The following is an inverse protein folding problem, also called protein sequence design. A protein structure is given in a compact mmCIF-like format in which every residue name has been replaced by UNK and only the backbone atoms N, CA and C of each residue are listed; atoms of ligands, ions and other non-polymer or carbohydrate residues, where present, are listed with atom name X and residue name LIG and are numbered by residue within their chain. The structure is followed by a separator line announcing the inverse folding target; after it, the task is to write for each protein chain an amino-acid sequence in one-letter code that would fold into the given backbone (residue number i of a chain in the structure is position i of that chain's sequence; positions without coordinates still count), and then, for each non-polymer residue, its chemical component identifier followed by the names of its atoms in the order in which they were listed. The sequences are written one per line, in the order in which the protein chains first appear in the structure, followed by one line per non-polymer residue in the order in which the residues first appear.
data_IF_567746201992
#
_entry.id   IF_567746201992
#
_cell.length_a   1.000
_cell.length_b   1.000
_cell.length_c   1.000
_cell.angle_alpha   90.00
_cell.angle_beta   90.00
_cell.angle_gamma   90.00
#
_symmetry.space_group_name_H-M   'P 1'
#
loop_
_entity.id
_entity.type
_entity.pdbx_description
1 polymer ?
#
# COMPACT_ATOMS: atom_id res chain seq x y z
N UNK A 1 -8.84 1.26 5.77
CA UNK A 1 -8.99 1.61 6.83
C UNK A 1 -7.85 3.00 7.06
N UNK A 2 -8.43 4.47 7.50
CA UNK A 2 -6.96 5.03 7.74
C UNK A 2 -6.52 4.88 8.46
N UNK A 3 -5.00 4.84 8.99
CA UNK A 3 -4.18 4.25 9.88
C UNK A 3 -3.89 3.15 10.15
N UNK A 4 -4.49 2.07 9.12
CA UNK A 4 -4.07 0.39 9.38
C UNK A 4 -3.11 0.19 8.98
N UNK A 5 -2.24 -0.53 10.01
CA UNK A 5 -0.83 -0.90 10.16
C UNK A 5 -0.73 -2.62 10.38
N UNK A 6 0.02 -3.34 11.22
CA UNK A 6 0.54 -4.20 10.80
C UNK A 6 -0.17 -4.69 12.25
N UNK A 7 -0.02 -4.23 13.64
CA UNK A 7 -0.95 -4.10 14.53
C UNK A 7 -2.43 -4.19 14.26
N UNK A 8 -2.79 -3.63 13.91
CA UNK A 8 -4.55 -3.38 13.88
C UNK A 8 -4.82 -3.65 12.99
N UNK A 9 -4.32 -4.72 11.33
CA UNK A 9 -5.04 -5.38 10.18
C UNK A 9 -5.70 -6.86 10.61
N UNK A 10 -5.00 -7.67 11.62
CA UNK A 10 -5.89 -8.66 12.47
C UNK A 10 -7.77 -8.32 12.78
N UNK A 11 -7.55 -7.10 13.11
CA UNK A 11 -8.81 -6.87 13.48
C UNK A 11 -9.69 -6.44 12.75
N UNK A 12 -8.98 -5.71 11.62
CA UNK A 12 -9.56 -5.26 10.47
C UNK A 12 -10.23 -6.51 9.61
N UNK A 13 -9.28 -7.88 9.22
CA UNK A 13 -9.36 -8.62 8.56
C UNK A 13 -10.87 -9.25 8.78
N UNK A 14 -11.03 -9.44 10.66
CA UNK A 14 -12.40 -10.01 10.88
C UNK A 14 -13.69 -9.03 10.79
N UNK A 15 -13.78 -8.02 9.70
CA UNK A 15 -14.54 -7.31 8.88
C UNK A 15 -14.77 -8.13 8.02
N UNK A 16 -13.69 -8.90 7.38
CA UNK A 16 -13.84 -9.38 5.57
C UNK A 16 -15.30 -10.52 6.26
N UNK A 17 -15.93 -10.52 5.06
CA UNK A 17 -16.35 -11.37 4.85
C UNK A 17 -16.89 -12.85 3.66
N UNK A 18 -16.76 -13.61 4.13
CA UNK A 18 -16.24 -15.01 3.41
C UNK A 18 -16.88 -15.86 4.18
N UNK A 19 -17.50 -17.15 3.36
CA UNK A 19 -18.06 -18.71 4.21
C UNK A 19 -16.87 -19.28 3.22
N UNK A 20 -15.84 -19.85 4.31
CA UNK A 20 -14.91 -20.73 3.66
C UNK A 20 -15.11 -21.97 2.53
N UNK A 21 -16.57 -22.76 2.60
CA UNK A 21 -16.97 -23.61 2.35
C UNK A 21 -17.65 -23.45 1.18
N UNK A 22 -18.93 -22.39 0.98
CA UNK A 22 -20.02 -21.93 0.31
C UNK A 22 -19.59 -20.64 -0.44
N UNK A 23 -18.45 -19.56 -0.43
CA UNK A 23 -18.25 -18.49 -1.37
C UNK A 23 -17.29 -19.18 -1.96
N UNK A 24 -16.98 -18.47 -3.59
CA UNK A 24 -15.68 -18.48 -4.16
C UNK A 24 -14.55 -18.29 -3.76
N UNK A 25 -13.65 -18.79 -3.89
CA UNK A 25 -12.34 -18.23 -3.73
C UNK A 25 -12.01 -17.02 -3.90
N UNK A 26 -10.46 -15.92 -3.28
CA UNK A 26 -10.50 -14.70 -3.12
C UNK A 26 -9.03 -14.81 -3.69
N UNK A 27 -9.02 -13.88 -4.26
CA UNK A 27 -7.62 -13.07 -4.60
C UNK A 27 -7.39 -11.53 -3.91
N UNK A 28 -6.67 -12.04 -2.65
CA UNK A 28 -6.17 -10.94 -1.89
C UNK A 28 -5.23 -10.49 -1.46
N UNK A 29 -5.46 -8.95 -1.48
CA UNK A 29 -3.78 -8.51 -1.61
C UNK A 29 -3.54 -7.67 0.00
N UNK A 30 -2.70 -8.10 0.57
CA UNK A 30 -2.38 -7.82 1.88
C UNK A 30 -1.32 -6.48 1.96
N UNK A 31 -1.49 -5.71 2.11
CA UNK A 31 -0.76 -3.95 1.54
C UNK A 31 -1.07 -3.32 2.74
N UNK A 32 -0.01 -3.03 3.19
CA UNK A 32 0.62 -2.04 4.70
C UNK A 32 1.79 -1.66 4.27
N UNK A 33 1.83 0.12 3.54
CA UNK A 33 2.33 0.41 3.01
C UNK A 33 3.07 1.28 3.76
N UNK A 34 2.55 1.86 4.61
CA UNK A 34 3.30 2.63 5.45
C UNK A 34 3.15 3.07 7.02
N UNK A 35 1.88 3.00 7.70
CA UNK A 35 1.43 3.59 9.19
C UNK A 35 2.95 2.45 10.02
N UNK A 36 3.38 1.27 9.38
CA UNK A 36 4.00 0.52 10.45
C UNK A 36 5.32 1.47 10.52
N UNK A 37 5.58 2.63 10.01
CA UNK A 37 6.85 3.19 9.43
C UNK A 37 6.48 5.33 9.70
N UNK A 38 5.27 5.09 9.70
CA UNK A 38 4.22 6.42 10.08
C UNK A 38 3.97 6.95 11.29
N UNK A 39 4.05 7.85 11.50
CA UNK A 39 3.53 7.77 13.24
C UNK A 39 3.86 9.86 13.09
N UNK A 40 2.87 10.48 13.93
CA UNK A 40 2.70 11.82 14.15
C UNK A 40 3.99 12.25 15.37
N UNK A 41 5.04 11.22 15.88
CA UNK A 41 4.90 11.25 17.01
C UNK A 41 7.10 11.96 17.47
N UNK A 42 6.64 13.05 18.25
CA UNK A 42 8.00 13.46 17.71
C UNK A 42 9.76 12.88 18.04
N UNK A 43 9.22 11.84 18.70
CA UNK A 43 10.38 10.84 18.88
C UNK A 43 9.99 9.36 17.57
N UNK A 44 9.69 10.15 16.53
CA UNK A 44 9.17 9.38 15.62
C UNK A 44 9.63 7.45 14.92
N UNK A 45 10.97 7.39 15.16
CA UNK A 45 11.70 6.10 15.39
C UNK A 45 11.17 4.88 16.23
N UNK A 46 11.14 5.11 17.34
CA UNK A 46 10.84 4.28 19.03
C UNK A 46 9.36 3.97 19.11
N UNK A 47 8.50 4.97 17.93
CA UNK A 47 7.10 4.53 17.65
C UNK A 47 6.60 3.31 16.39
N UNK A 48 7.90 3.44 15.44
CA UNK A 48 7.68 2.70 14.51
C UNK A 48 8.00 1.13 14.68
N UNK A 49 6.98 -0.03 14.02
CA UNK A 49 7.09 -0.82 14.55
C UNK A 49 8.14 -1.91 14.50
N UNK A 50 8.95 -2.83 15.45
CA UNK A 50 9.68 -3.93 15.43
C UNK A 50 9.98 -4.52 14.12
N UNK A 51 10.99 -5.19 14.18
CA UNK A 51 10.79 -6.64 13.14
C UNK A 51 10.33 -7.53 13.64
N UNK A 52 10.55 -8.22 15.24
CA UNK A 52 9.99 -8.37 15.88
C UNK A 52 8.09 -8.64 16.07
N UNK A 53 8.03 -7.34 16.00
CA UNK A 53 6.44 -7.15 15.84
C UNK A 53 5.92 -7.61 14.71
N UNK A 54 6.35 -6.95 13.46
CA UNK A 54 6.42 -7.16 12.33
C UNK A 54 6.20 -8.81 11.95
N UNK A 55 6.95 -9.62 12.48
CA UNK A 55 7.38 -11.08 12.14
C UNK A 55 5.69 -11.57 12.69
N UNK A 56 5.34 -11.21 13.77
CA UNK A 56 4.37 -11.58 14.29
C UNK A 56 3.12 -11.01 14.18
N UNK A 57 3.24 -9.86 13.75
CA UNK A 57 1.54 -9.59 13.18
C UNK A 57 1.67 -10.51 11.76
N UNK A 58 2.25 -10.14 10.98
CA UNK A 58 2.36 -10.78 9.21
C UNK A 58 1.41 -12.21 9.74
N UNK A 59 2.74 -13.05 10.51
CA UNK A 59 2.25 -14.34 10.79
C UNK A 59 0.61 -14.38 11.21
N UNK A 60 0.40 -13.79 12.11
CA UNK A 60 -1.15 -13.71 12.46
C UNK A 60 -1.93 -13.48 11.78
N UNK A 61 -1.80 -12.85 10.53
CA UNK A 61 -2.41 -12.39 9.48
C UNK A 61 -3.51 -12.94 8.66
N UNK A 62 -1.71 -14.07 8.29
CA UNK A 62 -1.51 -14.99 7.25
C UNK A 62 -2.18 -16.14 8.03
N UNK A 63 -1.85 -16.66 9.22
CA UNK A 63 -3.15 -17.73 10.05
C UNK A 63 -4.18 -17.68 9.80
N UNK A 64 -4.63 -16.45 10.46
CA UNK A 64 -6.33 -16.04 9.83
C UNK A 64 -6.94 -16.31 9.30
N UNK A 65 -6.23 -15.24 8.04
CA UNK A 65 -6.45 -15.67 6.59
C UNK A 65 -6.80 -17.27 6.10
N UNK A 66 -6.21 -17.94 6.67
CA UNK A 66 -6.31 -19.52 6.43
C UNK A 66 -7.51 -20.25 7.03
N UNK A 67 -7.87 -19.50 8.21
CA UNK A 67 -9.31 -19.96 8.85
C UNK A 67 -10.25 -19.34 8.31
N UNK A 68 -10.26 -18.55 7.12
CA UNK A 68 -11.73 -17.56 6.75
C UNK A 68 -11.52 -17.71 4.89
N UNK A 69 -10.96 -17.56 4.41
CA UNK A 69 -10.29 -17.99 3.04
C UNK A 69 -10.72 -19.31 2.22
N UNK A 70 -11.65 -19.74 1.61
CA UNK A 70 -12.05 -20.68 0.74
C UNK A 70 -10.82 -21.35 0.21
N UNK A 71 -10.74 -22.74 0.22
CA UNK A 71 -9.73 -22.87 -0.60
C UNK A 71 -9.50 -22.89 -2.44
N UNK A 72 -8.23 -22.98 -2.01
CA UNK A 72 -7.98 -22.35 -3.51
C UNK A 72 -7.91 -20.91 -4.06
N UNK A 73 -7.92 -19.97 -2.78
CA UNK A 73 -7.26 -18.51 -2.86
C UNK A 73 -6.26 -18.51 -2.56
N UNK A 74 -5.89 -16.51 -3.03
CA UNK A 74 -4.57 -16.39 -2.93
C UNK A 74 -4.42 -15.19 -2.14
N UNK A 75 -2.97 -15.22 -1.73
CA UNK A 75 -2.64 -13.71 -1.22
C UNK A 75 -1.48 -13.23 -1.57
N UNK A 76 -1.65 -12.22 -2.24
CA UNK A 76 -0.41 -11.40 -2.49
C UNK A 76 0.02 -10.49 -1.19
N UNK A 77 1.26 -10.56 -0.43
CA UNK A 77 1.53 -9.46 0.38
C UNK A 77 2.63 -8.65 -0.32
N UNK A 78 2.72 -7.82 0.18
CA UNK A 78 3.40 -6.26 -0.31
C UNK A 78 4.67 -5.66 0.30
N UNK A 79 5.73 -5.56 0.08
CA UNK A 79 6.99 -4.23 1.06
C UNK A 79 6.01 -3.75 1.10
N UNK A 80 6.66 -2.28 2.21
CA UNK A 80 6.32 -1.27 2.64
C UNK A 80 6.90 -0.21 1.32
N UNK A 81 6.11 1.21 1.09
CA UNK A 81 6.73 1.70 0.13
C UNK A 81 7.93 2.60 0.92
N UNK A 82 8.82 3.20 -0.01
CA UNK A 82 10.02 3.97 0.01
C UNK A 82 9.15 5.57 0.22
N UNK A 83 9.11 5.91 1.15
CA UNK A 83 8.44 7.37 1.05
C UNK A 83 9.21 8.27 1.17
N UNK A 84 10.66 8.47 1.17
CA UNK A 84 11.37 9.31 1.22
C UNK A 84 11.75 10.12 -0.35
N UNK A 85 10.85 9.87 -1.27
CA UNK A 85 10.79 9.73 -2.52
C UNK A 85 9.93 11.57 -2.53
N UNK A 86 8.83 11.58 -1.29
CA UNK A 86 7.54 12.25 -1.19
C UNK A 86 8.27 13.44 -0.80
N UNK A 87 9.25 13.58 -0.05
CA UNK A 87 9.75 14.72 0.62
C UNK A 87 10.61 15.65 -0.49
N UNK A 88 11.28 14.61 -1.66
CA UNK A 88 12.08 15.06 -2.64
C UNK A 88 11.03 15.97 -3.89
N UNK A 89 10.10 14.85 -3.81
CA UNK A 89 9.33 15.80 -4.94
C UNK A 89 8.28 16.91 -5.08
N UNK A 90 7.93 17.02 -3.65
CA UNK A 90 7.25 17.99 -3.61
C UNK A 90 7.82 19.30 -2.42
N UNK A 91 8.64 18.85 -1.55
CA UNK A 91 9.08 20.02 -0.57
C UNK A 91 8.81 21.59 -1.31
N UNK A 92 9.30 22.19 -2.52
CA UNK A 92 9.44 23.39 -2.94
C UNK A 92 8.68 23.61 -3.68
N UNK A 93 7.66 22.79 -3.70
CA UNK A 93 6.26 22.71 -4.25
C UNK A 93 5.14 23.66 -3.79
N UNK A 94 4.37 24.73 -3.94
CA UNK A 94 3.68 25.43 -3.31
C UNK A 94 2.62 24.52 -3.10
N UNK A 95 1.66 24.65 -1.86
CA UNK A 95 1.11 23.80 -1.56
C UNK A 95 -0.32 24.22 -2.16
N UNK A 96 -1.75 24.12 -2.04
CA UNK A 96 -2.67 24.58 -2.94
C UNK A 96 -3.44 25.76 -1.80
N UNK A 97 -3.24 25.51 -0.55
CA UNK A 97 -3.24 26.34 0.30
C UNK A 97 -2.34 27.76 0.18
N UNK A 98 -1.45 27.52 -0.21
CA UNK A 98 -0.29 28.34 -0.64
C UNK A 98 -0.62 29.64 -1.63
N UNK A 99 -1.40 28.63 -2.56
CA UNK A 99 -1.74 29.58 -4.20
C UNK A 99 -2.72 30.97 -4.14
N UNK A 100 -3.00 31.36 -2.92
CA UNK A 100 -3.74 32.21 -2.44
C UNK A 100 -3.58 33.84 -1.65
N UNK A 101 -2.61 34.59 -1.77
CA UNK A 101 -2.10 35.17 -0.53
C UNK A 101 -0.39 35.14 -0.34
N UNK A 102 0.22 35.21 0.58
CA UNK A 102 1.51 35.10 0.88
C UNK A 102 1.78 33.32 0.52
N UNK A 103 2.83 32.64 -0.22
CA UNK A 103 3.20 31.64 -0.76
C UNK A 103 3.55 31.15 0.06
N UNK A 104 3.45 29.51 0.60
CA UNK A 104 3.80 28.74 1.32
C UNK A 104 4.25 27.57 0.87
N UNK A 105 4.88 26.19 0.76
CA UNK A 105 5.29 25.18 0.01
C UNK A 105 5.03 24.00 1.37
N UNK A 106 5.10 22.47 0.48
CA UNK A 106 4.71 21.64 1.25
C UNK A 106 5.69 21.70 2.36
N UNK A 107 7.55 21.77 2.50
CA UNK A 107 8.23 21.89 3.43
C UNK A 107 7.66 23.13 4.39
N UNK A 108 6.84 23.48 4.58
CA UNK A 108 6.20 24.38 5.34
C UNK A 108 4.82 23.85 6.04
N UNK A 109 4.03 23.22 5.30
CA UNK A 109 3.04 22.22 5.87
C UNK A 109 3.75 21.43 6.71
N UNK A 110 4.83 20.50 6.01
CA UNK A 110 5.26 19.72 7.12
C UNK A 110 5.78 19.67 8.54
N UNK A 111 6.33 21.08 8.11
CA UNK A 111 6.94 22.00 9.77
C UNK A 111 5.78 22.32 10.51
N UNK A 112 4.64 22.52 10.09
CA UNK A 112 3.60 22.91 11.01
C UNK A 112 2.64 21.83 10.98
N UNK A 113 2.51 20.90 10.54
CA UNK A 113 1.98 19.31 11.10
C UNK A 113 2.96 18.81 12.02
N UNK A 114 4.27 18.33 12.05
CA UNK A 114 5.31 18.06 13.12
C UNK A 114 5.02 18.63 14.35
N UNK A 115 5.22 20.32 14.26
CA UNK A 115 4.81 20.93 15.34
C UNK A 115 3.70 21.01 16.29
N UNK A 116 2.32 20.65 15.29
CA UNK A 116 1.37 20.57 15.80
C UNK A 116 0.99 18.54 16.23
N UNK A 117 2.12 18.05 15.89
CA UNK A 117 2.57 15.99 16.35
C UNK A 117 0.82 15.61 15.80
N UNK A 118 0.62 16.08 14.20
CA UNK A 118 -0.75 15.62 13.76
C UNK A 118 0.32 15.19 12.24
N UNK A 119 1.30 15.05 11.90
CA UNK A 119 1.98 14.65 10.38
C UNK A 119 1.44 13.23 10.34
N UNK A 120 0.72 13.29 9.04
CA UNK A 120 0.96 11.69 9.47
C UNK A 120 1.92 10.70 8.69
N UNK A 121 3.40 11.14 8.93
CA UNK A 121 3.96 10.49 8.61
C UNK A 121 5.42 11.22 9.12
N UNK A 122 6.04 11.70 10.46
CA UNK A 122 6.97 12.63 10.41
C UNK A 122 8.34 11.66 9.96
N UNK A 123 8.60 11.01 9.67
CA UNK A 123 9.74 10.10 9.10
C UNK A 123 9.99 10.44 8.30
N UNK A 124 9.23 10.58 6.97
CA UNK A 124 9.44 10.85 5.55
C UNK A 124 9.15 12.64 5.41
N UNK A 125 8.30 12.72 5.88
CA UNK A 125 7.50 14.30 5.86
C UNK A 125 8.01 15.25 6.71
N UNK A 126 9.62 15.64 6.71
CA UNK A 126 10.85 16.37 7.19
C UNK A 126 11.60 16.93 6.44
N UNK A 127 12.01 17.74 6.83
CA UNK A 127 13.12 18.29 6.01
C UNK A 127 14.77 17.89 6.86
N UNK A 128 14.73 17.01 7.86
CA UNK A 128 15.96 15.86 8.70
C UNK A 128 16.30 14.95 7.59
N UNK A 129 16.87 14.95 6.76
CA UNK A 129 17.82 14.11 5.50
C UNK A 129 17.65 12.58 6.62
N UNK A 130 18.50 12.45 7.42
CA UNK A 130 19.19 11.48 8.40
C UNK A 130 17.85 10.79 8.87
N UNK A 131 16.74 11.54 9.49
CA UNK A 131 15.42 10.69 9.61
C UNK A 131 14.61 10.19 8.85
N UNK A 132 14.48 10.86 7.61
CA UNK A 132 14.20 10.21 6.29
C UNK A 132 14.76 8.99 6.32
N UNK A 133 16.21 9.34 6.08
CA UNK A 133 16.93 7.75 5.44
C UNK A 133 16.66 6.60 6.65
N UNK A 134 16.98 6.88 8.08
CA UNK A 134 16.02 5.69 9.17
C UNK A 134 15.01 5.29 8.82
N UNK A 135 13.89 6.32 8.33
CA UNK A 135 12.49 5.97 8.15
C UNK A 135 12.43 4.92 7.09
N UNK A 136 13.30 5.37 6.10
CA UNK A 136 13.49 4.07 5.00
C UNK A 136 14.39 3.06 5.57
N UNK A 137 15.32 3.05 5.58
CA UNK A 137 15.76 2.03 6.55
C UNK A 137 14.87 0.75 7.04
N UNK A 138 13.62 1.26 7.81
CA UNK A 138 12.95 0.61 8.54
C UNK A 138 12.56 -0.25 7.88
N UNK A 139 11.86 0.53 7.08
CA UNK A 139 10.55 0.63 5.92
C UNK A 139 11.29 -1.03 5.21
N UNK A 140 12.75 -0.78 4.57
CA UNK A 140 13.08 -1.92 3.80
C UNK A 140 13.39 -3.29 4.89
N UNK A 141 13.80 -2.86 6.47
CA UNK A 141 13.77 -3.88 7.61
C UNK A 141 12.69 -5.00 7.27
N UNK A 142 11.57 -3.95 7.78
CA UNK A 142 10.33 -5.00 7.93
C UNK A 142 9.87 -4.96 6.09
N UNK A 143 9.65 -4.65 5.16
CA UNK A 143 9.44 -5.43 4.05
C UNK A 143 10.42 -7.04 3.58
N UNK A 144 11.28 -6.64 4.28
CA UNK A 144 12.27 -8.10 4.06
C UNK A 144 11.99 -9.43 5.21
N UNK A 145 11.08 -8.69 6.26
CA UNK A 145 10.39 -9.50 7.25
C UNK A 145 8.93 -10.30 6.57
N UNK A 146 8.12 -8.89 5.65
CA UNK A 146 7.00 -9.47 5.27
C UNK A 146 7.43 -10.60 4.17
N UNK A 147 8.38 -10.20 3.31
CA UNK A 147 8.69 -11.17 2.50
C UNK A 147 9.04 -12.50 3.05
N UNK A 148 9.84 -12.46 4.30
CA UNK A 148 10.61 -13.68 4.75
C UNK A 148 8.98 -14.80 5.46
N UNK A 149 8.55 -14.39 5.80
CA UNK A 149 7.15 -15.05 6.77
C UNK A 149 6.33 -15.25 5.55
N UNK A 150 6.11 -14.24 4.12
CA UNK A 150 5.65 -14.87 3.02
C UNK A 150 5.76 -16.15 2.45
N UNK A 151 7.11 -16.72 2.66
CA UNK A 151 8.37 -17.48 1.87
C UNK A 151 8.17 -18.74 2.80
N UNK A 152 8.08 -18.29 4.21
CA UNK A 152 8.25 -19.68 5.10
C UNK A 152 7.09 -19.87 5.61
N UNK A 153 5.97 -19.29 5.02
CA UNK A 153 4.00 -19.57 5.69
C UNK A 153 3.99 -21.02 4.55
N UNK A 154 3.04 -21.68 5.64
CA UNK A 154 3.07 -23.24 4.55
C UNK A 154 1.33 -23.22 5.00
N UNK A 155 -0.01 -22.08 3.84
CA UNK A 155 -0.92 -22.02 3.91
C UNK A 155 -1.52 -23.49 3.68
N UNK A 156 -2.96 -23.37 4.05
CA UNK A 156 -3.92 -24.74 3.20
C UNK A 156 -4.48 -24.38 2.62
N UNK A 157 -5.27 -23.37 2.92
CA UNK A 157 -6.34 -22.43 1.77
C UNK A 157 -6.29 -21.53 0.48
N UNK A 158 -5.07 -21.18 1.09
CA UNK A 158 -4.59 -20.69 -0.13
C UNK A 158 -2.90 -20.51 -0.76
N UNK A 159 -2.78 -20.07 -2.06
CA UNK A 159 -1.27 -19.75 -2.47
C UNK A 159 -0.90 -18.71 -1.76
N UNK A 160 0.39 -18.42 -1.39
CA UNK A 160 1.05 -16.83 -0.90
C UNK A 160 1.82 -16.47 -1.36
N UNK A 161 2.33 -15.22 -2.69
CA UNK A 161 3.30 -14.51 -2.89
C UNK A 161 3.48 -13.42 -2.47
N UNK A 162 5.05 -12.81 -2.76
CA UNK A 162 5.42 -11.79 -2.16
C UNK A 162 5.63 -10.69 -3.60
N UNK A 163 5.39 -9.20 -3.41
CA UNK A 163 5.88 -8.46 -4.26
C UNK A 163 6.22 -6.83 -3.46
N UNK A 164 7.67 -6.77 -3.91
CA UNK A 164 7.75 -5.18 -3.67
C UNK A 164 7.00 -3.92 -3.77
N UNK A 165 6.46 -3.11 -3.28
CA UNK A 165 5.43 -2.08 -3.47
C UNK A 165 6.09 -1.33 -4.86
N UNK A 166 5.24 -1.44 -5.65
CA UNK A 166 5.86 -0.71 -7.20
C UNK A 166 5.72 0.33 -7.67
N UNK A 167 6.30 1.69 -6.19
CA UNK A 167 6.33 2.81 -6.75
C UNK A 167 7.41 3.58 -7.96
N UNK A 168 8.73 2.92 -7.79
CA UNK A 168 9.46 3.26 -8.90
C UNK A 168 8.96 2.75 -10.55
N UNK A 169 8.09 1.84 -10.26
CA UNK A 169 7.57 1.42 -11.50
C UNK A 169 6.58 2.56 -12.48
N UNK A 170 5.73 2.79 -11.02
CA UNK A 170 4.40 3.70 -11.53
C UNK A 170 5.31 4.67 -11.70
N UNK A 171 6.25 5.08 -11.29
CA UNK A 171 6.59 6.72 -11.25
C UNK A 171 7.55 6.86 -12.87
N UNK A 172 8.15 5.91 -13.40
CA UNK A 172 8.84 5.63 -14.62
C UNK A 172 7.45 5.20 -15.55
N UNK A 173 6.43 4.79 -15.81
CA UNK A 173 5.24 4.59 -16.17
C UNK A 173 4.81 5.87 -16.93
N UNK A 174 4.40 6.73 -15.46
CA UNK A 174 4.07 8.03 -16.09
C UNK A 174 5.03 8.81 -16.85
N UNK A 175 6.61 8.77 -16.34
CA UNK A 175 7.20 9.95 -16.77
C UNK A 175 7.41 9.50 -18.61
N UNK A 176 7.38 8.26 -18.79
CA UNK A 176 7.17 7.61 -20.08
C UNK A 176 5.92 8.17 -20.77
N UNK A 177 4.77 8.47 -20.20
CA UNK A 177 3.82 9.44 -20.94
C UNK A 177 3.66 10.64 -20.93
N UNK A 178 4.99 11.55 -20.36
CA UNK A 178 5.19 12.91 -20.71
C UNK A 178 4.98 13.46 -19.10
N UNK A 179 4.20 12.84 -18.27
CA UNK A 179 4.22 13.06 -16.40
C UNK A 179 5.79 13.60 -16.15
N UNK A 180 5.31 13.82 -14.38
CA UNK A 180 5.64 14.17 -13.41
C UNK A 180 5.63 13.56 -12.60
N UNK A 181 6.75 12.73 -11.69
CA UNK A 181 5.85 11.84 -10.30
C UNK A 181 5.11 12.42 -9.55
N UNK A 182 5.31 13.59 -9.13
CA UNK A 182 4.35 14.69 -8.00
C UNK A 182 2.95 14.78 -8.61
N UNK A 183 2.85 15.07 -10.26
CA UNK A 183 1.30 14.49 -10.08
C UNK A 183 0.39 13.32 -9.46
N UNK A 184 1.27 12.46 -9.47
CA UNK A 184 0.70 11.09 -9.08
C UNK A 184 0.05 11.36 -7.32
N UNK A 185 0.54 12.21 -6.50
CA UNK A 185 0.49 12.68 -4.82
C UNK A 185 -0.45 12.88 -5.01
N UNK A 186 -1.45 12.91 -3.43
CA UNK A 186 -3.03 13.67 -2.83
C UNK A 186 -2.09 15.06 -2.69
N UNK A 187 -2.78 16.18 -3.38
CA UNK A 187 -2.37 17.69 -3.66
C UNK A 187 -2.91 17.95 -2.21
N UNK A 188 -3.09 17.61 -1.10
CA UNK A 188 -3.83 18.39 0.25
C UNK A 188 -2.83 17.98 1.62
N UNK A 189 -2.72 16.60 1.24
CA UNK A 189 -1.89 15.92 2.44
C UNK A 189 -0.31 15.82 1.77
N UNK A 190 -0.03 15.84 0.67
CA UNK A 190 1.36 15.72 0.18
C UNK A 190 2.32 14.47 0.50
N UNK A 191 1.21 13.40 0.61
CA UNK A 191 1.49 11.88 0.98
C UNK A 191 0.83 11.23 0.57
N UNK A 192 -0.01 11.08 0.42
CA UNK A 192 -0.97 9.77 -0.23
C UNK A 192 -0.68 9.58 -1.59
N UNK A 193 -0.80 8.64 -2.22
CA UNK A 193 -0.99 8.92 -3.83
C UNK A 193 -2.79 9.28 -4.19
N UNK A 194 -2.42 9.87 -5.06
CA UNK A 194 -4.20 10.18 -5.91
C UNK A 194 -4.55 9.14 -6.64
N UNK A 195 -5.64 9.67 -7.30
CA UNK A 195 -6.94 8.46 -7.97
C UNK A 195 -5.93 7.81 -9.30
N UNK A 196 -5.08 9.09 -9.82
CA UNK A 196 -3.56 8.59 -10.56
C UNK A 196 -2.96 7.64 -10.42
N UNK A 197 -2.10 7.48 -9.34
CA UNK A 197 -0.88 7.20 -8.41
C UNK A 197 -1.97 5.81 -8.20
N UNK A 198 -2.75 5.32 -7.93
CA UNK A 198 -3.66 4.13 -7.16
C UNK A 198 -4.12 3.52 -8.77
N UNK A 199 -4.43 4.29 -9.87
CA UNK A 199 -4.39 3.38 -11.18
C UNK A 199 -3.37 3.00 -11.33
N UNK A 200 -2.08 3.65 -11.85
CA UNK A 200 -0.96 3.32 -11.90
C UNK A 200 -0.38 1.87 -10.96
N UNK A 201 -0.96 1.89 -9.63
CA UNK A 201 -0.13 0.74 -8.83
C UNK A 201 -1.08 -0.47 -9.24
N UNK A 202 -2.85 -0.27 -9.02
CA UNK A 202 -3.31 -1.34 -10.26
C UNK A 202 -2.96 -1.44 -11.08
N UNK A 203 -2.48 -0.91 -12.00
CA UNK A 203 -1.87 -1.64 -13.75
C UNK A 203 -0.54 -2.49 -13.25
N UNK A 204 0.07 -2.09 -11.74
CA UNK A 204 1.55 -2.47 -12.14
C UNK A 204 0.96 -3.89 -11.10
N UNK A 205 0.03 -3.92 -10.33
CA UNK A 205 -0.03 -5.44 -9.93
C UNK A 205 -0.75 -6.18 -10.51
N UNK A 206 -1.26 -5.66 -11.65
CA UNK A 206 -2.40 -6.54 -12.58
C UNK A 206 -0.98 -7.40 -13.92
N UNK A 207 -0.02 -6.72 -14.03
CA UNK A 207 0.85 -6.77 -14.86
C UNK A 207 2.11 -7.77 -14.22
N UNK A 208 2.11 -7.69 -13.10
CA UNK A 208 3.12 -8.48 -12.24
C UNK A 208 2.18 -9.91 -11.90
N UNK A 209 0.83 -9.84 -11.45
CA UNK A 209 0.30 -11.14 -11.60
C UNK A 209 0.12 -11.95 -12.79
N UNK A 210 -0.18 -11.18 -13.85
CA UNK A 210 0.45 -11.93 -15.57
C UNK A 210 1.14 -12.60 -15.46
N UNK A 211 2.49 -11.79 -14.99
CA UNK A 211 4.10 -12.43 -15.70
C UNK A 211 4.32 -13.28 -14.15
N UNK A 212 3.96 -13.35 -13.43
CA UNK A 212 4.78 -13.71 -12.73
C UNK A 212 4.17 -15.20 -11.70
N UNK A 213 2.33 -14.83 -11.77
CA UNK A 213 1.35 -15.56 -11.20
C UNK A 213 0.08 -16.09 -12.48
N UNK A 214 0.18 -15.67 -13.46
CA UNK A 214 -1.02 -15.70 -14.35
C UNK A 214 -1.61 -17.05 -13.95
N UNK A 215 -1.35 -18.27 -13.39
CA UNK A 215 -2.28 -19.17 -12.92
C UNK A 215 -3.53 -19.04 -11.74
N UNK A 216 -3.11 -17.42 -11.50
CA UNK A 216 -4.34 -17.30 -9.96
C UNK A 216 -5.09 -15.91 -10.75
N UNK A 217 -5.03 -15.84 -12.39
CA UNK A 217 -6.06 -15.03 -13.37
C UNK A 217 -6.53 -16.28 -13.58
N UNK A 218 -8.15 -16.87 -13.73
CA UNK A 218 -9.20 -17.20 -14.51
C UNK A 218 -8.70 -16.75 -15.62
N UNK A 219 -8.76 -17.96 -17.01
CA UNK A 219 -9.17 -17.47 -18.13
C UNK A 219 -10.13 -16.51 -18.13
N UNK A 220 -10.29 -16.06 -20.01
CA UNK A 220 -11.13 -15.46 -20.48
C UNK A 220 -12.45 -15.89 -20.44
N UNK A 221 -13.39 -15.65 -20.37
CA UNK A 221 -14.85 -16.24 -19.74
C UNK A 221 -15.37 -16.11 -21.14
N UNK A 222 -15.00 -17.15 -22.42
CA UNK A 222 -16.08 -17.01 -23.22
C UNK A 222 -17.37 -16.83 -23.47
N UNK A 223 -18.33 -16.81 -22.51
CA UNK A 223 -19.20 -16.13 -22.20
C UNK A 223 -19.39 -14.67 -22.09
N UNK A 224 -18.70 -14.24 -22.21
CA UNK A 224 -18.51 -12.59 -21.61
C UNK A 224 -19.54 -12.21 -22.79
N UNK A 225 -19.52 -11.84 -24.14
CA UNK A 225 -20.59 -11.47 -25.09
C UNK A 225 -22.00 -11.92 -24.85
N UNK A 226 -22.04 -13.10 -24.38
CA UNK A 226 -23.61 -14.04 -24.03
C UNK A 226 -24.26 -13.12 -22.78
N UNK A 227 -23.11 -13.17 -22.17
CA UNK A 227 -23.64 -12.30 -20.70
C UNK A 227 -23.96 -10.80 -20.78
N UNK A 228 -22.61 -10.04 -21.54
CA UNK A 228 -23.27 -8.63 -21.82
C UNK A 228 -24.26 -8.46 -22.77
N UNK A 229 -25.36 -9.59 -23.61
CA UNK A 229 -26.21 -9.67 -24.65
C UNK A 229 -27.56 -9.47 -23.71
N UNK A 230 -27.59 -10.69 -22.79
CA UNK A 230 -28.19 -11.55 -22.25
C UNK A 230 -29.14 -10.32 -20.85
N UNK A 231 -27.99 -9.80 -20.08
CA UNK A 231 -27.94 -9.40 -18.53
C UNK A 231 -27.46 -7.80 -18.85
N UNK A 232 -27.09 -7.44 -19.86
CA UNK A 232 -26.69 -6.18 -20.19
C UNK A 232 -25.73 -5.41 -18.91
N UNK A 233 -25.63 -4.31 -18.33
CA UNK A 233 -24.62 -4.12 -17.22
C UNK A 233 -24.59 -5.06 -15.79
N UNK A 234 -25.65 -5.83 -16.03
CA UNK A 234 -25.79 -7.32 -14.85
C UNK A 234 -26.07 -6.19 -13.95
N UNK A 235 -27.04 -5.39 -13.79
CA UNK A 235 -27.85 -4.52 -12.39
C UNK A 235 -26.56 -2.94 -11.88
N UNK A 236 -25.66 -3.08 -12.55
CA UNK A 236 -24.26 -2.07 -12.45
C UNK A 236 -24.18 -1.58 -10.68
N UNK A 237 -23.41 -0.65 -10.69
CA UNK A 237 -22.34 0.11 -9.60
C UNK A 237 -22.49 1.31 -9.59
#
# INVERSE_FOLDING_TARGET
VNGADSKSILDIAKTLRRNQKNDAPLLVIYSLVGNDVCNGHPNTLDDMTTVEEMHANVLNGLTYLDTILPKGSHVLTTGLANGSVLYQLLHDRIHPFGRVGTPFTYKDIYTYLSCLQISPCNGWLTSNDTLRALTTQRAVELSDVVRNVTFTYLAQNFDVAYMDFPFEQVFQAWIAQGGEPWQLLESVDGFHTNQYGNAGLSDAYWSWLQKNKPQWLPPLNPHNADIERVFKDQGGY
#
